data_IF_644350618324
#
_entry.id   IF_644350618324
#
_cell.length_a   1.000
_cell.length_b   1.000
_cell.length_c   1.000
_cell.angle_alpha   90.00
_cell.angle_beta   90.00
_cell.angle_gamma   90.00
#
_symmetry.space_group_name_H-M   'P 1'
#
loop_
_entity.id
_entity.type
_entity.pdbx_description
1 polymer ?
#
# COMPACT_ATOMS: atom_id res chain seq x y z
N UNK A 1 7.91 6.92 -6.96
CA UNK A 1 6.89 7.93 -6.98
C UNK A 1 6.50 8.26 -7.92
N UNK A 2 5.20 8.73 -8.25
CA UNK A 2 4.50 9.19 -8.53
C UNK A 2 4.04 10.38 -8.95
N UNK A 3 4.05 11.98 -9.92
CA UNK A 3 3.76 13.21 -9.74
C UNK A 3 2.65 13.50 -10.27
N UNK A 4 1.54 14.56 -9.56
CA UNK A 4 0.42 15.15 -9.99
C UNK A 4 0.32 16.31 -9.56
N UNK A 5 -0.30 17.20 -10.22
CA UNK A 5 -0.52 18.63 -9.97
C UNK A 5 0.28 19.55 -9.26
N UNK A 6 2.21 19.04 -9.57
CA UNK A 6 2.95 19.59 -8.59
C UNK A 6 3.39 18.76 -6.91
N UNK A 7 2.46 17.79 -7.03
CA UNK A 7 2.38 16.83 -5.41
C UNK A 7 2.90 15.53 -5.94
N UNK A 8 3.87 14.76 -4.83
CA UNK A 8 4.61 13.49 -5.23
C UNK A 8 3.87 12.43 -4.43
N UNK A 9 3.12 11.30 -4.57
CA UNK A 9 2.66 10.39 -4.60
C UNK A 9 3.05 9.18 -4.13
N UNK A 10 3.76 8.91 -2.81
CA UNK A 10 4.13 8.22 -2.99
C UNK A 10 3.76 6.62 -2.98
N UNK A 11 3.88 5.39 -3.45
CA UNK A 11 2.67 4.51 -3.98
C UNK A 11 3.74 3.17 -2.92
N UNK A 12 3.01 2.26 -2.58
CA UNK A 12 3.68 0.48 -2.03
C UNK A 12 3.53 0.03 -3.46
N UNK A 13 4.09 -0.77 -3.70
CA UNK A 13 4.29 -1.69 -4.84
C UNK A 13 4.53 -2.67 -4.64
N UNK A 14 4.25 -3.90 -4.62
CA UNK A 14 4.18 -5.47 -4.08
C UNK A 14 4.89 -6.61 -5.06
N UNK A 15 5.31 -6.01 -6.29
CA UNK A 15 5.75 -6.64 -7.28
C UNK A 15 7.15 -7.32 -6.73
N UNK A 16 7.73 -6.98 -6.31
CA UNK A 16 9.03 -7.34 -5.40
C UNK A 16 8.82 -8.77 -4.95
N UNK A 17 7.69 -8.87 -4.12
CA UNK A 17 7.19 -9.87 -3.28
C UNK A 17 6.72 -11.43 -4.03
N UNK A 18 7.23 -11.41 -5.52
CA UNK A 18 7.20 -12.61 -5.73
C UNK A 18 6.01 -12.60 -6.47
N UNK A 19 5.12 -11.85 -6.64
CA UNK A 19 3.94 -11.67 -7.37
C UNK A 19 4.00 -11.57 -9.01
N UNK A 20 2.92 -11.56 -9.89
CA UNK A 20 2.99 -11.67 -11.34
C UNK A 20 2.90 -10.24 -11.73
N UNK A 21 2.30 -9.42 -10.99
CA UNK A 21 2.25 -7.90 -11.19
C UNK A 21 4.01 -7.63 -11.51
N UNK A 22 3.78 -6.77 -12.32
CA UNK A 22 5.18 -5.73 -12.93
C UNK A 22 5.27 -4.72 -12.29
N UNK A 23 6.48 -4.17 -11.90
CA UNK A 23 6.37 -3.03 -11.53
C UNK A 23 5.88 -2.02 -11.99
N UNK A 24 5.18 -0.73 -11.37
CA UNK A 24 4.94 0.60 -11.78
C UNK A 24 5.71 0.88 -13.05
N UNK A 25 6.86 1.16 -12.47
CA UNK A 25 7.99 1.66 -13.74
C UNK A 25 8.09 1.21 -14.64
N UNK A 26 7.34 0.06 -14.76
CA UNK A 26 7.38 -0.38 -16.88
C UNK A 26 6.60 0.61 -17.26
N UNK A 27 5.44 1.55 -16.75
CA UNK A 27 4.48 1.97 -17.65
C UNK A 27 5.13 3.58 -17.17
N UNK A 28 6.51 3.61 -16.84
CA UNK A 28 6.94 5.16 -16.80
C UNK A 28 6.97 6.48 -17.66
N UNK A 29 6.53 7.59 -17.31
CA UNK A 29 6.27 8.52 -17.95
C UNK A 29 4.85 9.14 -17.97
N UNK A 30 4.40 10.22 -18.56
CA UNK A 30 3.07 10.66 -18.45
C UNK A 30 1.93 9.65 -18.67
N UNK A 31 0.88 9.52 -17.84
CA UNK A 31 -0.40 8.36 -18.21
C UNK A 31 -1.17 9.06 -18.01
N UNK A 32 -2.63 9.33 -18.68
CA UNK A 32 -3.38 9.58 -17.83
C UNK A 32 -4.35 8.44 -17.01
N UNK A 33 -5.30 8.91 -16.17
CA UNK A 33 -6.19 8.17 -15.04
C UNK A 33 -7.75 7.88 -15.22
N UNK A 34 -8.34 7.35 -14.84
CA UNK A 34 -9.63 7.46 -14.45
C UNK A 34 -9.80 6.83 -12.92
N UNK A 35 -11.05 7.67 -12.05
CA UNK A 35 -10.51 7.10 -11.20
C UNK A 35 -12.33 7.29 -10.46
N UNK A 36 -12.49 6.06 -10.26
CA UNK A 36 -13.66 5.57 -10.06
C UNK A 36 -14.08 5.96 -8.67
N UNK A 37 -14.80 6.31 -7.72
CA UNK A 37 -14.75 6.43 -6.66
C UNK A 37 -15.68 5.34 -5.80
N UNK A 38 -15.20 4.25 -5.92
CA UNK A 38 -15.82 3.09 -5.86
C UNK A 38 -14.97 1.84 -5.67
N UNK A 39 -15.55 0.87 -4.95
CA UNK A 39 -14.84 -0.42 -4.78
C UNK A 39 -14.10 -1.38 -5.63
N UNK A 40 -14.08 -0.89 -7.06
CA UNK A 40 -13.45 -1.38 -8.63
C UNK A 40 -14.37 -2.78 -8.44
N UNK A 41 -15.75 -2.66 -8.72
CA UNK A 41 -16.13 -3.89 -9.25
C UNK A 41 -15.77 -4.37 -10.58
N UNK A 42 -17.09 -5.59 -10.80
CA UNK A 42 -16.46 -5.39 -12.56
C UNK A 42 -17.52 -4.33 -13.49
N UNK A 43 -18.35 -3.97 -12.49
CA UNK A 43 -19.87 -2.70 -12.92
C UNK A 43 -19.17 -1.69 -13.25
N UNK A 44 -18.07 -1.25 -12.21
CA UNK A 44 -17.48 0.13 -11.92
C UNK A 44 -17.23 0.53 -12.75
N UNK A 45 -15.97 -0.58 -12.82
CA UNK A 45 -15.29 -0.75 -14.63
C UNK A 45 -16.21 -0.92 -16.06
N UNK A 46 -17.00 -1.43 -15.94
CA UNK A 46 -17.73 -1.50 -17.12
C UNK A 46 -18.33 -0.42 -17.46
N UNK A 47 -19.16 0.56 -16.60
CA UNK A 47 -19.27 1.82 -16.54
C UNK A 47 -18.61 2.72 -17.48
N UNK A 48 -16.98 2.65 -17.23
CA UNK A 48 -15.85 3.49 -17.83
C UNK A 48 -14.95 2.98 -18.64
N UNK A 49 -15.41 2.03 -19.56
CA UNK A 49 -14.58 1.18 -19.99
C UNK A 49 -14.26 1.61 -21.26
N UNK A 50 -15.47 2.62 -21.83
CA UNK A 50 -14.89 3.29 -23.05
C UNK A 50 -13.56 4.60 -22.81
N UNK A 51 -13.78 4.75 -21.41
CA UNK A 51 -12.71 5.87 -21.45
C UNK A 51 -11.37 5.29 -20.48
N UNK A 52 -11.55 4.29 -20.05
CA UNK A 52 -10.72 3.95 -18.95
C UNK A 52 -9.70 2.53 -19.88
N UNK A 53 -9.76 2.59 -21.48
CA UNK A 53 -8.59 2.06 -21.87
C UNK A 53 -7.92 2.37 -22.25
N UNK A 54 -6.19 1.61 -21.96
CA UNK A 54 -5.16 2.40 -22.39
C UNK A 54 -4.37 3.38 -21.18
N UNK A 55 -5.78 3.44 -20.06
CA UNK A 55 -5.11 4.23 -18.83
C UNK A 55 -4.92 3.90 -17.75
N UNK A 56 -4.51 4.73 -16.96
CA UNK A 56 -4.52 3.78 -15.09
C UNK A 56 -6.04 3.95 -14.29
N UNK A 57 -6.51 3.07 -13.94
CA UNK A 57 -7.58 2.86 -13.38
C UNK A 57 -7.17 2.95 -11.93
N UNK A 58 -8.02 3.87 -11.53
CA UNK A 58 -7.99 4.02 -9.81
C UNK A 58 -9.14 4.07 -9.57
N UNK A 59 -8.79 3.05 -8.19
CA UNK A 59 -10.44 2.73 -7.23
C UNK A 59 -10.19 2.63 -5.54
N UNK A 60 -11.18 2.09 -5.26
CA UNK A 60 -11.46 2.40 -3.32
C UNK A 60 -10.62 1.34 -2.65
N UNK A 61 -10.18 0.94 -1.78
CA UNK A 61 -10.28 -0.29 -0.77
C UNK A 61 -11.77 -0.51 -0.18
N UNK A 62 -11.64 -1.61 -0.47
CA UNK A 62 -13.33 -1.80 0.10
C UNK A 62 -13.72 -3.26 -0.05
N UNK A 63 -14.59 -3.89 -0.08
CA UNK A 63 -15.66 -5.28 0.14
C UNK A 63 -14.94 -6.46 -0.80
N UNK A 64 -14.19 -6.06 -1.69
CA UNK A 64 -13.62 -6.94 -2.50
C UNK A 64 -11.93 -7.34 -2.65
N UNK A 65 -11.30 -7.96 -2.71
CA UNK A 65 -10.03 -8.42 -2.58
C UNK A 65 -9.19 -7.77 -3.85
N UNK A 66 -7.71 -6.72 -3.22
CA UNK A 66 -7.30 -6.35 -4.29
C UNK A 66 -6.86 -6.70 -5.39
N UNK A 67 -6.20 -8.13 -5.86
CA UNK A 67 -6.15 -8.68 -7.09
C UNK A 67 -7.35 -8.62 -8.00
N UNK A 68 -8.64 -9.08 -7.31
CA UNK A 68 -9.90 -8.94 -8.36
C UNK A 68 -9.82 -7.24 -8.72
N UNK A 69 -9.91 -6.42 -7.95
CA UNK A 69 -10.09 -5.01 -8.49
C UNK A 69 -8.90 -4.68 -9.44
N UNK A 70 -7.75 -5.28 -9.17
CA UNK A 70 -6.94 -5.19 -10.43
C UNK A 70 -7.11 -5.98 -11.81
N UNK A 71 -7.68 -7.28 -11.76
CA UNK A 71 -8.14 -8.09 -12.69
C UNK A 71 -9.38 -7.20 -13.48
N UNK A 72 -10.65 -6.78 -12.79
CA UNK A 72 -11.61 -6.07 -13.32
C UNK A 72 -10.74 -4.71 -13.79
N UNK A 73 -9.73 -3.78 -13.51
CA UNK A 73 -9.56 -2.83 -13.87
C UNK A 73 -9.10 -2.92 -15.71
N UNK A 74 -7.94 -4.54 -15.47
CA UNK A 74 -7.32 -4.54 -16.70
C UNK A 74 -8.42 -5.50 -17.80
N UNK A 75 -9.15 -5.92 -17.15
CA UNK A 75 -10.70 -6.68 -18.69
C UNK A 75 -11.23 -5.70 -18.64
N UNK A 76 -11.44 -4.25 -18.04
CA UNK A 76 -12.06 -3.28 -18.94
C UNK A 76 -10.93 -2.44 -19.77
N UNK A 77 -9.82 -2.70 -19.77
CA UNK A 77 -8.53 -2.42 -20.49
C UNK A 77 -7.87 -1.40 -19.80
N UNK A 78 -7.55 -1.28 -18.64
CA UNK A 78 -6.76 -0.33 -18.00
C UNK A 78 -5.36 -0.93 -18.05
N UNK A 79 -4.07 -0.44 -17.85
CA UNK A 79 -2.99 -0.60 -18.40
C UNK A 79 -1.95 -0.78 -16.85
N UNK A 80 -2.63 -0.44 -16.13
CA UNK A 80 -2.49 -0.38 -14.61
C UNK A 80 -3.22 -0.42 -13.45
N UNK A 81 -3.29 -0.22 -12.32
CA UNK A 81 -4.35 -0.07 -11.58
C UNK A 81 -3.78 0.47 -9.93
N UNK A 82 -4.10 1.74 -9.88
CA UNK A 82 -3.61 1.93 -8.18
C UNK A 82 -5.14 1.81 -7.27
N UNK A 83 -5.04 1.58 -6.12
CA UNK A 83 -5.79 1.42 -5.16
C UNK A 83 -5.74 2.28 -4.08
N UNK A 84 -6.80 3.09 -3.56
CA UNK A 84 -6.57 3.82 -3.08
C UNK A 84 -6.78 3.45 -1.61
N UNK A 85 -6.57 4.08 -0.58
CA UNK A 85 -6.84 3.92 0.91
C UNK A 85 -8.25 4.38 1.66
N UNK A 86 -8.30 3.73 2.35
CA UNK A 86 -10.04 4.54 2.62
C UNK A 86 -9.58 4.59 4.37
N UNK A 87 -8.77 4.45 4.75
CA UNK A 87 -8.30 4.91 6.23
C UNK A 87 -7.05 5.07 6.64
N UNK A 88 -6.33 5.63 7.25
CA UNK A 88 -4.72 6.32 7.38
C UNK A 88 -3.73 5.14 7.31
N UNK A 89 -2.68 5.51 6.65
CA UNK A 89 -1.85 4.74 6.50
C UNK A 89 -1.53 3.91 5.35
N UNK A 90 -0.67 3.07 5.06
CA UNK A 90 -0.21 2.42 3.53
C UNK A 90 -0.91 0.68 3.92
N UNK A 91 -1.09 0.73 2.14
CA UNK A 91 -1.79 -0.54 2.01
C UNK A 91 -0.53 -1.53 1.37
N UNK A 92 -0.07 -2.76 2.08
CA UNK A 92 0.41 -3.57 1.59
C UNK A 92 -0.52 -4.73 0.98
N UNK A 93 -0.85 -4.69 -0.57
CA UNK A 93 -1.85 -5.53 -1.33
C UNK A 93 -1.32 -7.32 -1.08
N UNK A 94 -2.16 -8.10 -0.82
CA UNK A 94 -1.66 -9.42 -1.40
C UNK A 94 -2.54 -9.45 -2.40
N UNK A 95 -1.47 -9.53 -3.94
CA UNK A 95 -2.08 -9.93 -5.14
C UNK A 95 -1.68 -11.60 -5.22
N UNK A 96 -1.52 -12.23 -4.45
CA UNK A 96 -0.96 -14.08 -4.68
C UNK A 96 -1.56 -14.43 -5.63
N UNK A 97 -2.87 -14.17 -5.73
CA UNK A 97 -3.74 -14.40 -7.08
C UNK A 97 -4.38 -13.98 -8.22
N UNK A 98 -3.13 -13.21 -8.24
CA UNK A 98 -3.26 -12.15 -9.44
C UNK A 98 -2.75 -13.06 -10.50
N UNK A 99 -3.49 -13.12 -11.86
CA UNK A 99 -3.40 -13.73 -12.92
C UNK A 99 -2.53 -13.11 -14.16
N UNK A 100 -2.73 -11.57 -13.96
CA UNK A 100 -2.27 -10.52 -14.93
C UNK A 100 -0.54 -10.00 -14.70
N UNK A 101 -0.04 -9.24 -15.41
CA UNK A 101 1.11 -8.63 -15.08
C UNK A 101 0.94 -7.71 -15.26
N UNK A 102 -0.48 -6.42 -15.89
CA UNK A 102 -0.27 -5.19 -15.50
C UNK A 102 0.07 -5.07 -14.15
N UNK A 103 0.74 -3.50 -13.91
CA UNK A 103 1.08 -3.29 -12.44
C UNK A 103 -0.24 -2.81 -11.56
N UNK A 104 0.15 -2.79 -10.07
CA UNK A 104 -1.01 -2.56 -9.54
C UNK A 104 -0.62 -2.41 -7.96
N UNK A 105 -0.53 -1.06 -7.57
CA UNK A 105 -0.02 -0.54 -6.70
C UNK A 105 -1.28 0.43 -5.44
N UNK A 106 -0.54 0.50 -4.33
CA UNK A 106 -1.87 1.32 -3.91
C UNK A 106 -1.35 2.72 -3.26
N UNK A 107 -1.81 3.77 -2.57
CA UNK A 107 -1.50 4.85 -2.13
C UNK A 107 -2.10 5.37 -1.14
N UNK A 108 -2.00 6.28 -0.29
CA UNK A 108 -2.65 6.94 0.55
C UNK A 108 -4.02 7.68 0.80
N UNK A 109 -4.95 7.46 1.29
CA UNK A 109 -6.27 8.28 1.70
C UNK A 109 -5.68 9.65 1.46
N UNK A 110 -4.65 10.47 2.05
CA UNK A 110 -4.54 11.60 1.78
C UNK A 110 -4.32 12.13 0.13
N UNK A 111 -2.91 11.06 -0.41
CA UNK A 111 -3.10 11.52 -1.57
C UNK A 111 -4.04 10.56 -2.85
N UNK A 112 -5.36 10.51 -2.43
CA UNK A 112 -6.67 9.80 -3.09
C UNK A 112 -7.18 11.40 -3.04
N UNK A 113 -7.42 11.99 -1.75
CA UNK A 113 -8.51 13.06 -1.70
C UNK A 113 -7.79 14.19 -2.19
N UNK A 114 -6.66 14.07 -2.09
CA UNK A 114 -5.72 15.27 -3.33
C UNK A 114 -6.01 14.47 -4.90
N UNK A 115 -5.94 13.92 -5.57
CA UNK A 115 -6.35 13.62 -6.70
C UNK A 115 -7.68 13.67 -7.07
N UNK A 116 -8.71 13.91 -6.41
CA UNK A 116 -9.66 13.53 -6.36
C UNK A 116 -10.52 15.30 -6.60
N UNK A 117 -9.32 16.16 -5.16
CA UNK A 117 -9.44 17.39 -5.57
C UNK A 117 -9.19 18.41 -6.39
N UNK A 118 -8.26 18.00 -7.16
CA UNK A 118 -7.53 18.53 -8.39
C UNK A 118 -7.99 17.85 -9.84
N UNK A 119 -8.23 16.60 -9.84
CA UNK A 119 -8.67 16.31 -11.02
C UNK A 119 -10.31 16.74 -11.43
N UNK A 120 -10.00 16.35 -12.60
CA UNK A 120 -11.49 16.93 -13.52
C UNK A 120 -12.90 15.64 -13.21
N UNK A 121 -14.06 16.35 -12.71
CA UNK A 121 -14.93 15.56 -12.43
C UNK A 121 -15.50 15.39 -13.06
N UNK A 122 -16.15 14.59 -13.76
CA UNK A 122 -16.76 14.02 -14.84
C UNK A 122 -18.42 13.55 -13.77
N UNK A 123 -19.76 14.12 -14.64
CA UNK A 123 -20.81 14.53 -13.76
C UNK A 123 -21.93 13.81 -14.91
N UNK A 124 -22.82 13.30 -14.63
CA UNK A 124 -23.97 12.58 -15.30
C UNK A 124 -25.15 14.25 -15.34
N UNK A 125 -26.02 14.14 -16.07
CA UNK A 125 -27.06 15.09 -16.32
C UNK A 125 -27.94 15.03 -15.14
N UNK A 126 -27.57 14.74 -14.28
CA UNK A 126 -28.60 15.33 -12.72
C UNK A 126 -27.21 16.04 -11.99
N UNK A 127 -25.72 15.82 -11.97
CA UNK A 127 -24.89 16.49 -11.06
C UNK A 127 -24.28 15.81 -10.61
N UNK A 128 -24.61 14.25 -10.72
CA UNK A 128 -23.53 13.04 -10.17
C UNK A 128 -22.09 13.12 -10.63
N UNK A 129 -21.09 12.78 -9.93
CA UNK A 129 -20.27 12.32 -10.21
C UNK A 129 -20.12 10.37 -10.43
N UNK A 130 -19.26 10.48 -11.94
CA UNK A 130 -19.50 9.29 -12.42
C UNK A 130 -18.17 8.70 -12.16
N UNK A 131 -17.21 9.37 -12.60
CA UNK A 131 -15.69 9.61 -12.58
C UNK A 131 -14.97 10.73 -12.00
N UNK A 132 -13.46 10.50 -12.14
CA UNK A 132 -12.98 11.79 -11.88
C UNK A 132 -11.70 10.78 -13.22
N UNK A 133 -11.06 12.35 -13.88
CA UNK A 133 -10.09 12.28 -14.76
C UNK A 133 -9.08 13.43 -14.77
N UNK A 134 -8.07 12.54 -14.75
CA UNK A 134 -6.62 13.26 -14.99
C UNK A 134 -4.91 12.74 -15.78
N UNK A 135 -4.21 13.83 -15.74
CA UNK A 135 -2.77 13.17 -15.97
C UNK A 135 -1.93 12.82 -14.32
N UNK A 136 -1.10 11.46 -14.53
CA UNK A 136 0.08 11.47 -13.76
C UNK A 136 1.09 10.89 -14.20
N UNK A 137 2.28 11.51 -13.70
CA UNK A 137 3.32 11.14 -14.14
C UNK A 137 4.13 10.02 -13.12
N UNK A 138 4.42 9.05 -14.15
CA UNK A 138 5.37 7.93 -13.08
C UNK A 138 6.73 7.89 -13.27
N UNK A 139 7.22 8.14 -12.07
CA UNK A 139 8.95 8.26 -12.55
C UNK A 139 9.16 6.23 -12.39
N UNK A 140 10.12 7.00 -13.43
CA UNK A 140 11.18 5.76 -13.77
C UNK A 140 12.19 5.73 -12.98
N UNK A 141 12.50 6.40 -11.95
CA UNK A 141 13.76 5.81 -10.52
C UNK A 141 13.01 5.73 -9.28
N UNK A 142 13.40 5.06 -8.76
CA UNK A 142 12.96 4.92 -7.30
C UNK A 142 13.55 5.71 -6.42
N UNK A 143 12.73 6.77 -5.64
CA UNK A 143 13.13 7.72 -4.56
C UNK A 143 12.33 6.71 -3.19
N UNK A 144 12.51 6.42 -2.40
CA UNK A 144 11.91 6.32 -0.95
C UNK A 144 11.12 7.57 -0.21
N UNK A 145 10.50 7.62 0.17
CA UNK A 145 10.03 8.62 1.06
C UNK A 145 10.89 8.13 2.33
N UNK A 146 11.99 9.15 2.82
CA UNK A 146 12.64 9.16 4.26
C UNK A 146 11.15 9.49 4.86
N UNK A 147 11.07 8.41 5.90
CA UNK A 147 9.71 8.53 6.77
C UNK A 147 10.92 9.51 8.11
N UNK A 148 10.55 10.69 8.24
CA UNK A 148 11.00 11.72 9.31
C UNK A 148 10.86 11.14 10.32
N UNK A 149 10.97 10.11 11.28
CA UNK A 149 10.43 9.44 12.26
C UNK A 149 10.83 10.30 13.11
N UNK A 150 10.28 11.35 13.49
CA UNK A 150 10.70 12.09 14.72
C UNK A 150 9.73 12.08 15.73
N UNK A 151 9.13 10.73 15.20
CA UNK A 151 8.19 10.71 16.45
C UNK A 151 7.54 8.97 16.44
N UNK A 152 8.57 8.47 17.52
CA UNK A 152 7.87 7.36 17.96
C UNK A 152 6.58 6.72 18.16
N UNK A 153 6.06 6.75 16.94
CA UNK A 153 4.09 6.97 17.47
C UNK A 153 4.15 4.69 17.01
N UNK A 154 2.74 4.44 17.38
CA UNK A 154 2.13 3.18 17.94
C UNK A 154 1.94 2.97 16.45
N UNK A 155 2.36 1.66 16.04
CA UNK A 155 1.72 1.44 14.91
C UNK A 155 0.36 0.73 15.00
N UNK A 156 -0.67 1.13 13.31
CA UNK A 156 -2.00 1.04 13.74
C UNK A 156 -2.08 -0.59 13.72
N UNK A 157 -1.51 -1.41 13.29
CA UNK A 157 -1.14 -3.17 14.12
C UNK A 157 -1.04 -3.49 14.97
N UNK A 158 -0.26 -2.51 15.86
CA UNK A 158 0.12 -2.79 17.09
C UNK A 158 -1.16 -3.06 18.24
N UNK A 159 -1.24 -4.19 18.88
CA UNK A 159 -2.38 -4.73 20.03
C UNK A 159 -2.59 -4.00 20.71
N UNK A 160 -3.37 -3.13 21.35
CA UNK A 160 -3.39 -2.77 22.46
C UNK A 160 -4.78 -3.35 23.49
N UNK A 161 -4.70 -3.01 24.57
CA UNK A 161 -5.44 -3.92 25.41
C UNK A 161 -5.29 -3.56 26.80
N UNK A 162 -6.77 -4.02 27.96
CA UNK A 162 -6.42 -4.39 29.40
C UNK A 162 -6.86 -5.75 28.68
N UNK A 163 -5.81 -6.79 29.33
CA UNK A 163 -6.87 -8.43 29.62
C UNK A 163 -7.54 -8.16 30.28
N UNK A 164 -8.56 -10.08 30.47
CA UNK A 164 -9.83 -9.52 31.31
C UNK A 164 -9.72 -9.64 32.25
N UNK A 165 -8.34 -9.60 32.70
CA UNK A 165 -8.24 -9.32 34.56
C UNK A 165 -7.78 -7.57 34.48
N UNK A 166 -7.99 -6.84 33.56
CA UNK A 166 -7.59 -5.74 33.60
C UNK A 166 -6.23 -5.18 34.03
N UNK A 167 -5.05 -5.94 33.50
CA UNK A 167 -3.57 -5.35 33.20
C UNK A 167 -3.74 -4.43 31.68
N UNK A 168 -3.16 -3.69 32.02
CA UNK A 168 -2.53 -2.85 30.86
C UNK A 168 -1.69 -3.80 30.26
N UNK A 169 -1.91 -4.25 28.86
CA UNK A 169 -0.96 -4.68 28.32
C UNK A 169 -0.74 -3.58 26.56
N UNK A 170 0.46 -3.95 25.43
CA UNK A 170 1.84 -4.60 26.08
C UNK A 170 2.58 -3.47 27.33
N UNK A 171 3.24 -4.62 28.25
CA UNK A 171 4.51 -3.38 29.25
C UNK A 171 5.22 -3.01 28.48
N UNK A 172 5.47 -3.23 27.59
CA UNK A 172 6.69 -2.75 26.31
C UNK A 172 6.42 -3.20 24.79
N UNK A 173 6.86 -2.27 24.26
CA UNK A 173 6.95 -2.35 22.48
C UNK A 173 7.86 -2.04 21.54
N UNK A 174 8.38 -3.31 21.31
CA UNK A 174 9.53 -3.21 20.06
C UNK A 174 8.99 -2.70 18.42
N UNK A 175 10.43 -1.97 17.65
CA UNK A 175 9.99 -1.31 16.65
C UNK A 175 9.83 -2.56 15.60
N UNK A 176 8.33 -2.16 14.60
CA UNK A 176 7.82 -3.41 14.20
C UNK A 176 7.65 -2.56 12.89
N UNK A 177 7.60 -1.77 12.44
CA UNK A 177 7.11 -0.92 10.97
C UNK A 177 8.54 -0.52 10.62
N UNK A 178 8.46 -0.69 9.28
CA UNK A 178 9.73 -1.13 7.96
C UNK A 178 11.39 -1.81 8.26
N UNK A 179 11.36 -2.73 9.09
CA UNK A 179 12.18 -3.19 9.47
C UNK A 179 12.77 -3.95 8.50
N UNK A 180 14.15 -3.34 8.28
CA UNK A 180 14.79 -4.07 6.75
C UNK A 180 15.71 -5.29 8.01
N UNK A 181 15.71 -6.30 7.02
CA UNK A 181 16.53 -7.68 7.58
C UNK A 181 15.81 -8.52 6.58
N UNK A 182 16.99 -9.78 6.86
CA UNK A 182 17.26 -10.83 6.10
C UNK A 182 15.56 -11.73 5.64
N UNK A 183 15.78 -11.97 4.37
CA UNK A 183 14.49 -13.02 3.95
C UNK A 183 14.70 -13.87 3.20
N UNK A 184 13.50 -14.77 2.43
CA UNK A 184 13.96 -15.98 1.84
C UNK A 184 13.38 -15.05 0.46
N UNK A 185 14.75 -15.58 -0.25
CA UNK A 185 14.89 -14.69 -1.89
C UNK A 185 13.93 -15.42 -2.70
N UNK A 186 13.17 -16.01 -2.87
CA UNK A 186 12.32 -17.19 -2.97
C UNK A 186 11.11 -16.15 -2.93
N UNK A 187 10.61 -15.48 -1.82
CA UNK A 187 9.42 -14.78 -1.39
C UNK A 187 9.60 -12.99 -1.76
N UNK A 188 10.57 -12.74 -1.72
CA UNK A 188 11.24 -11.04 -1.59
C UNK A 188 12.26 -11.31 -2.97
N UNK A 189 12.40 -11.85 -4.02
CA UNK A 189 13.35 -11.64 -5.18
C UNK A 189 14.75 -11.03 -4.15
N UNK A 190 15.06 -10.91 -3.27
CA UNK A 190 16.18 -10.54 -2.76
C UNK A 190 16.39 -11.49 -1.42
N UNK A 191 17.99 -11.39 -1.09
CA UNK A 191 18.36 -11.79 0.57
C UNK A 191 17.92 -10.74 1.64
N UNK A 192 17.48 -9.23 1.29
CA UNK A 192 17.06 -8.47 2.56
C UNK A 192 15.88 -7.72 1.87
N UNK A 193 14.57 -7.74 2.54
CA UNK A 193 13.73 -6.36 2.71
C UNK A 193 13.22 -5.98 3.58
N UNK A 194 12.48 -5.20 3.35
CA UNK A 194 11.30 -4.26 4.59
C UNK A 194 10.04 -5.11 5.09
N UNK A 195 9.98 -5.18 6.20
CA UNK A 195 8.81 -6.28 6.51
C UNK A 195 8.23 -5.47 8.11
N UNK A 196 6.89 -5.76 8.27
CA UNK A 196 6.04 -4.92 9.07
C UNK A 196 5.08 -5.55 9.59
N UNK A 197 5.21 -5.32 11.25
CA UNK A 197 4.65 -6.56 11.81
C UNK A 197 5.18 -6.59 13.27
N UNK A 198 4.19 -7.41 13.96
CA UNK A 198 4.49 -7.71 15.84
C UNK A 198 5.02 -8.55 15.36
N UNK A 199 5.58 -9.62 14.68
CA UNK A 199 6.21 -10.51 14.26
C UNK A 199 7.97 -10.06 14.05
N UNK A 200 8.04 -8.71 13.55
CA UNK A 200 9.62 -8.18 13.34
C UNK A 200 9.91 -7.28 14.73
N UNK A 201 9.00 -6.95 15.45
CA UNK A 201 9.08 -6.18 17.19
C UNK A 201 9.49 -7.50 17.90
N UNK A 202 8.74 -8.72 17.77
CA UNK A 202 8.74 -9.65 19.13
C UNK A 202 10.38 -9.90 18.86
N UNK A 203 11.04 -10.74 18.02
CA UNK A 203 12.17 -10.99 18.29
C UNK A 203 13.32 -10.06 18.80
N UNK A 204 13.09 -8.63 18.49
CA UNK A 204 14.07 -7.73 19.42
C UNK A 204 13.86 -7.50 20.56
N UNK A 205 12.75 -7.83 21.48
CA UNK A 205 12.41 -7.63 22.73
C UNK A 205 12.85 -8.94 23.21
N UNK A 206 12.85 -10.11 22.40
CA UNK A 206 13.03 -11.52 22.83
C UNK A 206 14.41 -10.90 23.38
N UNK A 207 15.42 -10.77 22.28
CA UNK A 207 17.01 -11.07 22.57
C UNK A 207 17.07 -9.90 23.20
N UNK A 208 17.02 -8.88 24.01
CA UNK A 208 17.35 -7.47 24.50
C UNK A 208 16.89 -8.28 26.20
N UNK A 209 15.54 -9.06 26.16
CA UNK A 209 15.25 -9.67 27.28
C UNK A 209 16.16 -10.82 28.16
N UNK A 210 16.68 -11.64 26.49
CA UNK A 210 17.86 -13.22 26.93
C UNK A 210 19.15 -11.94 27.40
N UNK A 211 19.48 -11.29 26.83
CA UNK A 211 20.92 -10.40 27.10
C UNK A 211 20.57 -10.14 28.62
N UNK A 212 19.86 -9.50 29.58
CA UNK A 212 19.41 -8.79 30.38
C UNK A 212 19.71 -10.07 31.79
N UNK A 213 18.68 -10.96 31.17
CA UNK A 213 18.52 -12.44 31.61
C UNK A 213 20.36 -12.94 31.94
N UNK A 214 21.14 -12.48 30.86
CA UNK A 214 22.72 -13.49 30.95
C UNK A 214 23.47 -12.40 31.58
N UNK A 215 23.27 -11.13 31.83
CA UNK A 215 23.81 -9.95 32.69
C UNK A 215 23.26 -10.10 33.85
N UNK A 216 22.44 -10.35 34.41
CA UNK A 216 21.90 -10.65 35.98
C UNK A 216 22.51 -11.85 36.45
N UNK A 217 22.47 -12.67 35.66
CA UNK A 217 22.45 -14.07 36.21
C UNK A 217 24.12 -14.29 36.38
N UNK A 218 24.76 -13.24 35.07
CA UNK A 218 26.92 -13.44 35.65
C UNK A 218 27.15 -12.73 36.87
N UNK A 219 25.86 -11.43 37.36
CA UNK A 219 26.57 -10.62 38.41
C UNK A 219 26.29 -11.37 40.17
N UNK A 220 25.60 -12.35 40.15
CA UNK A 220 25.68 -13.15 41.14
C UNK A 220 26.16 -14.22 41.07
N UNK A 221 27.41 -14.05 40.56
CA UNK A 221 28.50 -15.46 40.35
C UNK A 221 30.19 -14.72 40.67
#
# INVERSE_FOLDING_TARGET
>A
YMEAYDHKIFYSDTSSSGYKNAPITTIAGEQEFVYVDSAGTPEDFEAVKDVLAGKIAICNRGTISFYVKAENAVAAGAIATIVANNEEGKINMDLSDYTKTQPAVSITLADANFLKEHATAVKDGSGKILYYTGKITVSGSAASEHYNSDYYTMSSFSSWGVTPDLKLKPEISGVGGSIYSATDPAISGGYYDYMSGTSMATPQITSIKTVQRRLYLARQH
#
